data_IF_611874577301
#
_entry.id   IF_611874577301
#
_cell.length_a   1.000
_cell.length_b   1.000
_cell.length_c   1.000
_cell.angle_alpha   90.00
_cell.angle_beta   90.00
_cell.angle_gamma   90.00
#
_symmetry.space_group_name_H-M   'P 1'
#
loop_
_entity.id
_entity.type
_entity.pdbx_description
1 polymer ?
#
# COMPACT_ATOMS: atom_id res chain seq x y z
N UNK A 1 1.59 -19.04 2.23
CA UNK A 1 2.63 -17.99 2.87
C UNK A 1 3.06 -16.85 2.50
N UNK A 2 3.62 -15.95 3.42
CA UNK A 2 3.31 -14.95 3.57
C UNK A 2 4.88 -13.88 3.32
N UNK A 3 4.48 -12.82 3.31
CA UNK A 3 5.29 -12.16 2.50
C UNK A 3 5.75 -11.33 4.09
N UNK A 4 7.24 -10.46 3.83
CA UNK A 4 7.01 -9.45 5.18
C UNK A 4 6.54 -8.13 4.29
N UNK A 5 6.57 -7.20 5.93
CA UNK A 5 5.81 -5.81 5.19
C UNK A 5 7.15 -4.91 5.52
N UNK A 6 7.79 -4.34 4.76
CA UNK A 6 8.58 -3.13 4.90
C UNK A 6 8.40 -1.68 4.44
N UNK A 7 7.91 -0.91 5.35
CA UNK A 7 8.00 0.36 5.04
C UNK A 7 8.59 1.61 5.77
N UNK A 8 9.45 3.21 5.11
CA UNK A 8 9.74 3.50 5.65
C UNK A 8 9.43 4.50 6.68
N UNK A 9 9.94 5.56 7.26
CA UNK A 9 9.63 6.52 9.00
C UNK A 9 8.54 7.22 8.36
N UNK A 10 8.38 7.87 7.01
CA UNK A 10 7.31 8.56 6.76
C UNK A 10 6.03 7.71 6.54
N UNK A 11 5.89 6.61 5.86
CA UNK A 11 4.46 5.92 6.12
C UNK A 11 4.28 5.59 7.23
N UNK A 12 5.31 4.93 8.72
CA UNK A 12 4.60 4.41 9.61
C UNK A 12 4.62 6.15 10.52
N UNK A 13 4.44 7.28 10.46
CA UNK A 13 4.29 8.29 10.80
C UNK A 13 3.02 8.77 10.33
N UNK A 14 2.36 8.28 9.01
CA UNK A 14 0.78 8.90 8.23
C UNK A 14 0.31 7.49 8.83
N UNK A 15 0.53 6.63 9.03
CA UNK A 15 -0.04 5.34 9.18
C UNK A 15 -0.75 5.62 10.99
N UNK A 16 0.27 6.03 11.84
CA UNK A 16 0.25 6.54 13.16
C UNK A 16 -0.82 7.89 13.22
N UNK A 17 -0.40 8.60 12.34
CA UNK A 17 -1.97 9.76 12.81
C UNK A 17 -3.14 9.46 11.66
N UNK A 18 -3.21 8.57 11.24
CA UNK A 18 -4.41 8.27 10.52
C UNK A 18 -5.10 7.69 11.67
N UNK A 19 -4.34 6.38 12.83
CA UNK A 19 -4.92 5.52 12.91
C UNK A 19 -5.83 6.42 14.57
N UNK A 20 -5.12 7.61 14.56
CA UNK A 20 -5.52 8.26 15.97
C UNK A 20 -6.62 9.56 15.20
N UNK A 21 -6.48 9.82 13.68
CA UNK A 21 -7.91 10.41 13.83
C UNK A 21 -9.09 9.63 13.22
N UNK A 22 -8.83 8.60 11.88
CA UNK A 22 -9.92 8.03 11.60
C UNK A 22 -9.49 6.33 11.73
N UNK A 23 -10.03 6.24 12.96
CA UNK A 23 -9.32 4.74 13.00
C UNK A 23 -10.53 3.24 12.13
N UNK A 24 -11.61 3.70 12.07
CA UNK A 24 -12.29 3.06 10.88
C UNK A 24 -11.47 2.74 9.33
N UNK A 25 -11.02 3.82 8.99
CA UNK A 25 -10.03 3.66 7.80
C UNK A 25 -9.00 2.92 7.55
N UNK A 26 -8.18 3.95 8.91
CA UNK A 26 -7.09 3.11 9.40
C UNK A 26 -6.82 1.43 9.40
N UNK A 27 -8.44 0.90 9.94
CA UNK A 27 -8.81 -1.03 9.86
C UNK A 27 -8.91 -1.08 8.50
N UNK A 28 -9.52 -0.18 7.73
CA UNK A 28 -9.49 -0.79 6.43
C UNK A 28 -8.08 -1.10 5.53
N UNK A 29 -7.79 0.00 5.85
CA UNK A 29 -6.04 0.24 5.74
C UNK A 29 -5.12 -1.52 6.07
N UNK A 30 -5.22 -1.64 7.28
CA UNK A 30 -4.46 -2.62 7.65
C UNK A 30 -5.65 -3.96 7.28
N UNK A 31 -6.41 -3.79 6.79
CA UNK A 31 -7.16 -5.41 6.46
C UNK A 31 -6.21 -5.36 4.87
N UNK A 32 -6.65 -4.31 4.35
CA UNK A 32 -5.86 -4.48 2.91
C UNK A 32 -4.52 -4.87 2.95
N UNK A 33 -3.62 -4.70 3.66
CA UNK A 33 -1.99 -4.42 3.89
C UNK A 33 -2.13 -5.95 4.15
N UNK A 34 -2.92 -6.49 5.25
CA UNK A 34 -2.93 -8.05 5.45
C UNK A 34 -3.20 -9.05 4.04
N UNK A 35 -4.09 -8.71 3.53
CA UNK A 35 -4.81 -8.97 2.07
C UNK A 35 -3.25 -8.97 0.96
N UNK A 36 -2.77 -8.24 1.12
CA UNK A 36 -1.32 -7.59 -0.01
C UNK A 36 -0.13 -9.10 0.37
N UNK A 37 -0.05 -9.04 1.41
CA UNK A 37 0.79 -9.84 2.12
C UNK A 37 0.68 -11.58 2.14
N UNK A 38 -0.46 -11.68 2.01
CA UNK A 38 -1.16 -13.06 1.64
C UNK A 38 -0.99 -13.56 0.21
N UNK A 39 -1.36 -12.29 -0.79
CA UNK A 39 -1.04 -12.78 -1.98
C UNK A 39 -1.00 -10.83 -2.59
N UNK A 40 0.48 -10.61 -2.77
CA UNK A 40 1.20 -9.33 -3.28
C UNK A 40 0.33 -9.45 -4.89
N UNK A 41 0.12 -10.56 -5.74
CA UNK A 41 -0.40 -10.34 -7.02
C UNK A 41 -1.18 -10.19 -7.19
N UNK A 42 -2.29 -9.89 -6.55
CA UNK A 42 -3.74 -10.02 -6.83
C UNK A 42 -4.52 -8.73 -7.10
N UNK A 43 -3.28 -7.74 -6.98
CA UNK A 43 -3.56 -6.59 -7.55
C UNK A 43 -3.13 -5.96 -8.30
N UNK A 44 -3.87 -4.64 -8.98
CA UNK A 44 -3.16 -4.80 -10.54
C UNK A 44 -2.15 -3.61 -10.15
N UNK A 45 -1.18 -4.01 -11.83
CA UNK A 45 0.21 -3.00 -11.51
C UNK A 45 0.04 -1.93 -12.16
N UNK A 46 0.83 -0.74 -11.87
CA UNK A 46 0.79 0.72 -12.88
C UNK A 46 1.34 0.12 -13.95
N UNK A 47 0.95 1.38 -14.92
CA UNK A 47 1.31 0.60 -16.48
C UNK A 47 2.88 1.39 -16.80
N UNK A 48 3.23 1.10 -17.71
CA UNK A 48 4.33 1.27 -18.07
C UNK A 48 5.98 1.66 -17.34
N UNK A 49 6.64 2.45 -17.66
CA UNK A 49 7.32 2.70 -16.73
C UNK A 49 7.17 2.41 -15.29
N UNK A 50 6.20 2.30 -14.72
CA UNK A 50 5.40 1.72 -13.13
C UNK A 50 5.02 0.54 -13.03
N UNK A 51 5.88 -0.45 -13.80
CA UNK A 51 5.23 -1.63 -14.35
C UNK A 51 5.65 -2.46 -13.09
N UNK A 52 6.62 -2.20 -12.10
CA UNK A 52 6.97 -3.27 -11.28
C UNK A 52 6.31 -2.66 -9.83
N UNK A 53 5.51 -1.64 -9.73
CA UNK A 53 4.43 -1.31 -8.81
C UNK A 53 3.21 -1.62 -8.71
N UNK A 54 2.65 -1.84 -7.93
CA UNK A 54 1.04 -1.87 -7.72
C UNK A 54 0.36 -1.63 -6.81
N UNK A 55 -1.04 -1.12 -7.02
CA UNK A 55 -1.81 -0.40 -6.21
C UNK A 55 -3.06 -0.86 -5.66
N UNK A 56 -3.44 -0.55 -4.56
CA UNK A 56 -4.56 -0.87 -4.11
C UNK A 56 -5.85 0.38 -3.97
N UNK A 57 -7.09 0.02 -4.11
CA UNK A 57 -7.54 1.32 -2.91
C UNK A 57 -8.31 1.24 -2.43
N UNK A 58 -7.93 2.44 -1.46
CA UNK A 58 -7.92 2.22 0.19
C UNK A 58 -9.20 2.94 0.22
N UNK A 59 -10.84 2.48 0.84
CA UNK A 59 -12.25 3.27 0.86
C UNK A 59 -12.42 3.50 -0.72
N UNK A 60 -12.65 5.26 -0.58
CA UNK A 60 -13.14 5.84 -2.07
C UNK A 60 -11.97 6.13 -2.91
N UNK A 61 -11.37 6.94 -1.54
CA UNK A 61 -10.59 8.19 -2.36
C UNK A 61 -9.15 8.11 -2.07
N UNK A 62 -8.57 6.89 -1.56
CA UNK A 62 -7.09 6.60 -1.07
C UNK A 62 -6.48 5.57 -1.80
N UNK A 63 -5.30 5.72 -2.04
CA UNK A 63 -4.46 4.64 -2.82
C UNK A 63 -3.24 4.37 -1.75
N UNK A 64 -2.58 2.95 -1.94
CA UNK A 64 -1.64 2.48 -1.53
C UNK A 64 -1.18 1.92 -2.82
N UNK A 65 0.67 2.18 -2.58
CA UNK A 65 1.28 1.85 -3.47
C UNK A 65 2.47 1.15 -3.00
N UNK A 66 2.83 -0.04 -3.66
CA UNK A 66 3.91 -1.45 -2.76
C UNK A 66 4.67 -1.65 -4.57
N UNK A 67 5.67 -2.17 -3.88
CA UNK A 67 6.55 -3.09 -4.89
C UNK A 67 6.64 -4.32 -4.18
N UNK A 68 6.63 -5.58 -4.81
CA UNK A 68 7.24 -7.06 -4.57
C UNK A 68 8.79 -7.34 -4.74
N UNK A 69 9.35 -7.41 -3.82
CA UNK A 69 10.60 -8.04 -3.71
C UNK A 69 11.15 -9.54 -3.84
N UNK A 70 10.52 -10.40 -4.49
CA UNK A 70 10.02 -11.73 -4.69
C UNK A 70 11.06 -12.26 -4.09
N UNK A 71 12.44 -12.09 -4.49
CA UNK A 71 13.56 -12.65 -4.26
C UNK A 71 14.00 -12.78 -1.96
N UNK A 72 13.17 -11.67 -1.88
CA UNK A 72 13.39 -11.36 -0.49
C UNK A 72 12.43 -11.88 0.17
N UNK A 73 11.02 -12.25 -0.64
CA UNK A 73 9.75 -12.34 0.19
C UNK A 73 9.15 -10.70 0.38
N UNK A 74 9.19 -9.91 0.39
CA UNK A 74 9.06 -8.60 1.22
C UNK A 74 7.98 -8.13 0.00
N UNK A 75 7.02 -7.35 0.61
CA UNK A 75 6.21 -6.42 0.49
C UNK A 75 6.76 -4.92 0.84
N UNK A 76 6.98 -4.00 0.32
CA UNK A 76 7.86 -2.74 0.17
C UNK A 76 6.40 -1.92 -0.10
N UNK A 77 5.85 -1.18 0.72
CA UNK A 77 5.17 -0.33 0.50
C UNK A 77 6.09 1.40 0.23
N UNK A 78 5.37 2.06 -1.13
CA UNK A 78 5.73 3.16 -1.42
C UNK A 78 5.33 4.09 -0.85
N UNK A 79 3.99 4.36 -1.38
CA UNK A 79 3.29 5.51 -0.83
C UNK A 79 1.66 5.28 -0.78
N UNK A 80 1.39 6.15 0.51
CA UNK A 80 -0.67 6.43 0.30
C UNK A 80 -0.43 7.58 0.77
N UNK A 81 -1.89 8.01 -0.49
CA UNK A 81 -2.63 9.52 -0.19
C UNK A 81 -3.93 9.09 -0.93
N UNK A 82 -4.35 10.56 -1.40
CA UNK A 82 -5.52 10.50 -2.13
C UNK A 82 -5.04 10.22 -2.86
N UNK A 83 -6.26 10.11 -3.91
CA UNK A 83 -5.78 9.20 -5.74
C UNK A 83 -5.33 9.94 -6.45
N UNK A 84 -5.56 11.39 -6.29
CA UNK A 84 -5.32 12.42 -7.54
C UNK A 84 -4.11 12.73 -6.88
N UNK A 85 -3.12 12.63 -5.76
CA UNK A 85 -1.66 12.75 -5.65
C UNK A 85 -0.96 11.43 -6.15
N UNK A 86 -1.75 10.78 -6.26
CA UNK A 86 -0.74 9.30 -6.46
C UNK A 86 -0.71 9.32 -8.43
N UNK A 87 -1.88 9.81 -8.50
CA UNK A 87 -2.04 9.59 -10.11
C UNK A 87 -1.70 11.26 -11.08
N UNK A 88 -1.38 11.92 -10.52
CA UNK A 88 -1.71 13.48 -11.27
C UNK A 88 0.22 13.79 -11.74
N UNK A 89 0.88 12.67 -11.39
CA UNK A 89 2.47 13.31 -12.02
C UNK A 89 2.12 12.53 -13.77
#
# INVERSE_FOLDING_TARGET
MNYELNLGDNLKKKFAKLKKKDKLHADILKNKIKHILENPYQFKPLRNEMAGIRRVHIGKSFVLTYEILEGLKIVRLLDYDHHDKIFEK
#
